data_IF_002772037953
#
_entry.id   IF_002772037953
#
_cell.length_a   1.000
_cell.length_b   1.000
_cell.length_c   1.000
_cell.angle_alpha   90.00
_cell.angle_beta   90.00
_cell.angle_gamma   90.00
#
_symmetry.space_group_name_H-M   'P 1'
#
loop_
_entity.id
_entity.type
_entity.pdbx_description
1 polymer ?
#
# COMPACT_ATOMS: atom_id res chain seq x y z
N UNK A 1 1.92 1.98 -48.05
CA UNK A 1 2.43 1.83 -46.20
C UNK A 1 1.39 2.09 -44.99
N UNK A 2 0.99 1.39 -44.59
CA UNK A 2 0.21 1.18 -43.33
C UNK A 2 0.35 2.52 -42.57
N UNK A 3 0.15 3.68 -42.24
CA UNK A 3 0.67 4.28 -41.17
C UNK A 3 -0.01 3.61 -40.44
N UNK A 4 1.28 2.81 -39.50
CA UNK A 4 1.04 2.42 -37.82
C UNK A 4 0.56 3.79 -37.36
N UNK A 5 -0.87 3.86 -37.01
CA UNK A 5 -0.77 5.29 -36.25
C UNK A 5 -0.41 5.10 -34.64
N UNK A 6 0.13 5.25 -34.09
CA UNK A 6 1.24 4.91 -32.57
C UNK A 6 0.50 5.52 -31.80
N UNK A 7 -0.32 4.69 -31.30
CA UNK A 7 -1.74 3.85 -30.50
C UNK A 7 -1.16 4.79 -29.63
N UNK A 8 -1.54 6.08 -29.16
CA UNK A 8 -1.06 7.10 -28.36
C UNK A 8 -1.59 6.16 -26.84
N UNK A 9 -0.22 6.25 -26.05
CA UNK A 9 -0.44 5.92 -24.51
C UNK A 9 -0.84 6.40 -23.59
N UNK A 10 -1.80 6.37 -22.95
CA UNK A 10 -2.02 7.19 -22.14
C UNK A 10 -0.93 7.92 -20.86
N UNK A 11 -0.87 9.35 -20.87
CA UNK A 11 -0.17 9.37 -19.94
C UNK A 11 -0.85 10.00 -18.49
N UNK A 12 -0.06 9.47 -17.50
CA UNK A 12 -1.40 8.88 -16.03
C UNK A 12 -0.79 10.47 -14.99
N UNK A 13 0.12 11.40 -15.79
CA UNK A 13 0.91 12.64 -15.60
C UNK A 13 -0.60 13.58 -15.50
N UNK A 14 -1.30 13.42 -16.50
CA UNK A 14 -2.16 14.32 -17.10
C UNK A 14 -3.73 14.08 -15.92
N UNK A 15 -3.34 13.03 -15.62
CA UNK A 15 -4.66 12.71 -14.65
C UNK A 15 -4.61 13.92 -13.25
N UNK A 16 -6.06 14.07 -13.23
CA UNK A 16 -6.24 15.17 -11.65
C UNK A 16 -6.18 14.43 -10.45
N UNK A 17 -6.09 14.99 -9.33
CA UNK A 17 -6.25 14.41 -8.18
C UNK A 17 -7.87 13.59 -8.20
N UNK A 18 -8.80 13.89 -8.48
CA UNK A 18 -10.02 13.51 -8.06
C UNK A 18 -10.11 12.55 -9.17
N UNK A 19 -9.26 12.07 -10.54
CA UNK A 19 -9.06 11.18 -11.35
C UNK A 19 -8.80 9.89 -11.23
N UNK A 20 -7.89 9.81 -10.13
CA UNK A 20 -7.41 9.21 -9.51
C UNK A 20 -7.94 7.65 -9.20
N UNK A 21 -9.01 8.14 -8.10
CA UNK A 21 -10.25 7.30 -7.57
C UNK A 21 -10.91 6.26 -8.49
N UNK A 22 -11.31 7.17 -9.78
CA UNK A 22 -11.59 6.03 -10.57
C UNK A 22 -10.68 5.61 -11.52
N UNK A 23 -9.69 5.70 -12.13
CA UNK A 23 -8.58 4.84 -12.10
C UNK A 23 -8.19 3.65 -11.90
N UNK A 24 -7.99 4.11 -10.06
CA UNK A 24 -7.32 2.78 -9.22
C UNK A 24 -8.34 1.47 -9.36
N UNK A 25 -9.65 2.21 -9.59
CA UNK A 25 -11.11 1.43 -8.89
C UNK A 25 -12.11 1.04 -9.64
N UNK A 26 -12.16 1.67 -10.19
CA UNK A 26 -13.66 2.05 -11.17
C UNK A 26 -13.38 0.59 -12.45
N UNK A 27 -13.19 -0.33 -12.21
CA UNK A 27 -12.52 -1.44 -12.90
C UNK A 27 -13.64 -3.06 -12.07
N UNK A 28 -14.58 -3.06 -12.49
CA UNK A 28 -15.37 -4.22 -12.02
C UNK A 28 -14.25 -5.29 -12.44
N UNK A 29 -14.04 -5.48 -13.91
CA UNK A 29 -13.27 -6.47 -14.43
C UNK A 29 -12.09 -6.87 -14.72
N UNK A 30 -11.23 -6.35 -13.76
CA UNK A 30 -10.32 -6.31 -14.02
C UNK A 30 -9.40 -5.35 -14.14
N UNK A 31 -8.00 -5.01 -13.99
CA UNK A 31 -7.37 -3.95 -14.55
C UNK A 31 -7.22 -3.41 -15.46
N UNK A 32 -7.70 -2.20 -15.81
CA UNK A 32 -7.65 -1.21 -17.35
C UNK A 32 -7.49 -0.07 -17.40
N UNK A 33 -7.06 0.56 -18.24
CA UNK A 33 -6.01 1.65 -18.83
C UNK A 33 -7.40 2.58 -19.28
N UNK A 34 -8.38 3.49 -18.44
CA UNK A 34 -9.23 3.99 -19.10
C UNK A 34 -9.06 5.46 -18.76
N UNK A 35 -9.14 6.37 -19.51
CA UNK A 35 -9.80 7.69 -19.38
C UNK A 35 -10.88 8.27 -20.17
N UNK A 36 -11.80 8.81 -19.34
CA UNK A 36 -13.02 9.41 -20.67
C UNK A 36 -13.02 8.88 -21.07
N UNK A 37 -13.73 7.72 -20.78
CA UNK A 37 -14.17 6.08 -21.20
C UNK A 37 -13.22 5.96 -22.40
N UNK A 38 -12.46 6.64 -22.91
CA UNK A 38 -11.39 5.75 -23.99
C UNK A 38 -10.30 4.55 -23.11
N UNK A 39 -10.08 3.20 -23.79
CA UNK A 39 -9.25 2.32 -23.23
C UNK A 39 -7.94 2.57 -24.06
N UNK A 40 -6.74 2.58 -23.01
CA UNK A 40 -5.10 2.44 -23.96
C UNK A 40 -4.68 0.95 -23.41
N UNK A 41 -4.20 0.49 -24.66
CA UNK A 41 -3.23 -0.37 -24.39
C UNK A 41 -1.74 -0.40 -23.92
N UNK A 42 -1.25 1.17 -23.20
CA UNK A 42 0.03 1.72 -22.86
C UNK A 42 0.03 2.57 -22.23
N UNK A 43 0.58 2.76 -21.08
CA UNK A 43 0.80 4.42 -20.76
C UNK A 43 2.36 4.61 -19.94
N UNK A 44 2.66 6.26 -20.26
CA UNK A 44 3.58 6.59 -19.99
C UNK A 44 3.62 7.69 -18.54
N UNK A 45 4.48 7.48 -17.74
CA UNK A 45 4.59 8.78 -16.56
C UNK A 45 5.32 9.72 -17.06
N UNK A 46 5.24 10.44 -17.38
CA UNK A 46 5.94 11.82 -17.82
C UNK A 46 6.44 12.46 -16.66
N UNK A 47 5.82 13.34 -15.65
CA UNK A 47 5.68 13.55 -14.52
C UNK A 47 5.39 12.48 -13.06
N UNK A 48 6.48 12.23 -12.53
CA UNK A 48 6.37 10.84 -11.80
C UNK A 48 5.74 11.65 -10.30
N UNK A 49 6.30 13.16 -10.42
CA UNK A 49 5.41 13.71 -9.05
C UNK A 49 4.30 14.02 -9.15
N UNK A 50 3.58 14.01 -10.27
CA UNK A 50 2.25 14.26 -10.33
C UNK A 50 1.48 12.96 -10.12
N UNK A 51 2.16 11.99 -10.64
CA UNK A 51 1.76 10.79 -10.30
C UNK A 51 1.39 10.16 -8.52
N UNK A 52 2.76 10.52 -7.88
CA UNK A 52 2.85 10.16 -6.55
C UNK A 52 1.41 11.36 -5.71
N UNK A 53 1.56 12.68 -6.10
CA UNK A 53 0.53 13.43 -5.42
C UNK A 53 -1.13 12.80 -5.64
N UNK A 54 -1.29 12.37 -6.85
CA UNK A 54 -2.26 11.55 -7.37
C UNK A 54 -2.47 10.27 -6.11
N UNK A 55 -1.73 9.34 -6.23
CA UNK A 55 -1.89 8.02 -5.24
C UNK A 55 -1.78 8.34 -4.09
N UNK A 56 -0.93 9.79 -3.44
CA UNK A 56 -1.29 10.50 -1.85
C UNK A 56 -2.94 11.09 -1.92
N UNK A 57 -3.01 11.49 -2.77
CA UNK A 57 -4.73 12.43 -2.40
C UNK A 57 -5.39 10.59 -2.38
N UNK A 58 -5.62 9.73 -3.61
CA UNK A 58 -6.23 8.60 -3.25
C UNK A 58 -6.47 8.40 -1.43
N UNK A 59 -5.02 7.61 -1.36
CA UNK A 59 -4.80 7.71 0.52
C UNK A 59 -5.37 8.11 1.13
N UNK A 60 -4.87 9.69 1.35
CA UNK A 60 -5.21 10.63 1.88
C UNK A 60 -7.28 10.70 2.14
N UNK A 61 -7.80 10.37 0.74
CA UNK A 61 -9.07 10.10 0.93
C UNK A 61 -10.07 8.92 1.08
N UNK A 62 -9.63 8.14 1.58
CA UNK A 62 -9.47 6.60 1.06
C UNK A 62 -10.97 6.27 2.01
N UNK A 63 -11.42 6.99 2.68
CA UNK A 63 -12.89 6.51 3.32
C UNK A 63 -13.60 7.06 2.41
N UNK A 64 -13.92 8.25 1.71
CA UNK A 64 -14.69 8.51 0.13
C UNK A 64 -14.52 7.09 -0.72
N UNK A 65 -13.28 6.62 -1.23
CA UNK A 65 -13.11 5.18 -1.81
C UNK A 65 -13.56 4.43 -1.44
N UNK A 66 -13.66 3.99 -0.01
CA UNK A 66 -14.28 2.93 0.52
C UNK A 66 -16.13 2.86 0.60
N UNK A 67 -16.20 4.21 0.86
CA UNK A 67 -17.99 4.56 0.78
C UNK A 67 -18.25 4.20 -0.96
N UNK A 68 -17.36 4.54 -1.57
CA UNK A 68 -17.91 4.32 -3.32
C UNK A 68 -17.56 2.99 -3.87
N UNK A 69 -16.25 2.53 -3.60
CA UNK A 69 -15.67 0.99 -4.49
C UNK A 69 -16.41 -0.38 -3.64
N UNK A 70 -16.72 -0.98 -4.17
CA UNK A 70 -16.95 -2.31 -3.67
C UNK A 70 -15.37 -2.84 -3.43
N UNK A 71 -15.60 -4.11 -2.12
CA UNK A 71 -14.01 -4.48 -2.11
C UNK A 71 -13.28 -4.75 -2.79
N UNK A 72 -14.01 -5.67 -4.06
CA UNK A 72 -13.17 -6.54 -5.01
C UNK A 72 -12.60 -5.34 -5.78
N UNK A 73 -13.11 -4.26 -6.17
CA UNK A 73 -12.72 -2.82 -6.80
C UNK A 73 -11.13 -2.63 -6.08
N UNK A 74 -11.94 -2.23 -4.44
CA UNK A 74 -10.59 -1.60 -3.67
C UNK A 74 -9.74 -2.98 -3.73
N UNK A 75 -9.43 -4.15 -3.81
CA UNK A 75 -8.59 -5.34 -3.84
C UNK A 75 -7.92 -4.96 -4.60
N UNK A 76 -8.55 -4.78 -6.17
CA UNK A 76 -7.71 -4.88 -7.05
C UNK A 76 -7.22 -4.00 -7.35
N UNK A 77 -7.80 -2.46 -7.26
CA UNK A 77 -7.14 -1.39 -7.39
C UNK A 77 -5.64 -1.02 -6.18
N UNK A 78 -5.88 -1.58 -5.47
CA UNK A 78 -4.60 -1.72 -4.24
C UNK A 78 -3.06 -2.88 -5.08
N UNK A 79 -4.23 -3.89 -5.49
CA UNK A 79 -2.73 -4.65 -6.31
C UNK A 79 -2.21 -4.12 -7.35
N UNK A 80 -3.57 -3.13 -8.27
CA UNK A 80 -2.57 -2.74 -9.26
C UNK A 80 -1.40 -1.08 -9.29
N UNK A 81 -1.62 -0.77 -8.10
CA UNK A 81 -0.77 0.66 -7.36
C UNK A 81 0.73 -0.48 -6.98
N UNK A 82 0.54 -1.67 -6.69
CA UNK A 82 1.93 -2.14 -6.06
C UNK A 82 2.61 -3.14 -7.24
N UNK A 83 1.69 -3.45 -8.13
CA UNK A 83 2.16 -4.67 -9.39
C UNK A 83 3.04 -3.43 -10.53
N UNK A 84 3.48 -4.29 -11.65
CA UNK A 84 4.12 -3.88 -12.59
C UNK A 84 3.56 -2.89 -13.27
N UNK A 85 2.21 -2.70 -13.50
CA UNK A 85 1.14 -1.60 -14.01
C UNK A 85 1.15 -0.06 -13.36
N UNK A 86 1.84 -0.20 -12.01
CA UNK A 86 1.98 1.52 -11.94
C UNK A 86 3.23 1.51 -11.30
N UNK A 87 3.92 0.81 -10.43
CA UNK A 87 4.74 0.01 -9.84
C UNK A 87 5.54 1.46 -8.81
N UNK A 88 4.49 2.04 -8.16
CA UNK A 88 4.39 2.81 -6.68
C UNK A 88 5.95 2.14 -5.91
N UNK A 89 6.33 1.44 -5.84
CA UNK A 89 7.44 0.60 -5.51
C UNK A 89 8.46 1.30 -6.13
N UNK A 90 8.58 1.43 -7.64
CA UNK A 90 9.59 2.03 -8.48
C UNK A 90 9.81 3.50 -8.30
N UNK A 91 8.32 4.39 -8.31
CA UNK A 91 8.63 5.77 -7.46
C UNK A 91 9.00 5.88 -6.29
N UNK A 92 8.57 5.01 -5.51
CA UNK A 92 8.92 5.72 -3.91
C UNK A 92 10.67 5.58 -3.56
N UNK A 93 11.42 4.62 -4.79
CA UNK A 93 12.79 4.35 -4.76
C UNK A 93 13.62 5.46 -5.68
N UNK A 94 12.68 5.91 -6.38
CA UNK A 94 13.33 7.66 -7.46
C UNK A 94 13.65 8.36 -6.56
N UNK A 95 15.01 8.26 -6.22
CA UNK A 95 15.89 9.20 -5.61
C UNK A 95 16.21 11.04 -6.36
N UNK A 96 15.09 10.99 -7.63
CA UNK A 96 15.18 11.88 -8.40
C UNK A 96 13.92 12.54 -7.56
N UNK A 97 13.23 12.15 -7.05
CA UNK A 97 11.72 12.68 -6.32
C UNK A 97 12.18 13.07 -4.73
N UNK A 98 11.72 14.53 -4.67
CA UNK A 98 12.37 14.85 -3.26
C UNK A 98 11.33 13.96 -2.57
N UNK A 99 13.00 13.72 -1.04
CA UNK A 99 12.33 12.97 -0.16
C UNK A 99 11.55 13.61 0.65
N UNK A 100 10.67 14.06 0.96
CA UNK A 100 9.55 14.97 1.76
C UNK A 100 8.47 14.34 0.99
N UNK A 101 8.43 13.91 -0.30
CA UNK A 101 6.97 13.67 -0.67
C UNK A 101 7.01 12.28 -0.89
N UNK A 102 8.04 11.95 -0.80
CA UNK A 102 7.95 9.96 -1.05
C UNK A 102 7.93 10.09 0.54
N UNK A 103 8.15 10.51 1.05
CA UNK A 103 7.65 10.46 2.86
C UNK A 103 6.50 10.59 3.11
N UNK A 104 6.07 11.44 2.78
CA UNK A 104 4.32 11.97 2.77
C UNK A 104 3.75 10.99 2.32
N UNK A 105 4.34 10.45 1.26
CA UNK A 105 3.21 9.03 0.54
C UNK A 105 3.32 7.63 1.36
N UNK A 106 4.85 7.15 1.96
CA UNK A 106 4.53 6.39 2.44
C UNK A 106 3.88 6.27 3.64
N UNK A 107 3.87 7.74 4.65
CA UNK A 107 2.98 8.19 5.74
C UNK A 107 1.43 7.80 5.57
N UNK A 108 0.58 8.20 4.40
CA UNK A 108 -0.36 8.13 3.72
C UNK A 108 -0.84 6.74 4.22
N UNK A 109 0.01 5.76 3.80
CA UNK A 109 -0.38 4.66 3.84
C UNK A 109 -0.97 4.24 4.79
N UNK A 110 -0.51 4.68 5.75
CA UNK A 110 -1.73 4.57 7.03
C UNK A 110 -3.02 4.57 7.41
N UNK A 111 -3.41 5.76 6.05
CA UNK A 111 -4.78 6.35 6.52
C UNK A 111 -5.97 5.01 5.89
N UNK A 112 -5.49 4.10 4.73
CA UNK A 112 -6.84 3.44 4.67
C UNK A 112 -6.88 2.41 5.74
N UNK A 113 -5.71 2.08 6.84
CA UNK A 113 -6.14 1.39 7.60
C UNK A 113 -7.15 1.88 8.70
N UNK A 114 -6.88 3.27 8.68
CA UNK A 114 -7.52 3.97 10.31
C UNK A 114 -8.85 4.02 9.73
N UNK A 115 -8.83 4.81 8.85
CA UNK A 115 -9.93 5.73 8.37
C UNK A 115 -10.89 4.56 7.58
N UNK A 116 -10.77 3.36 6.62
CA UNK A 116 -11.66 2.54 6.49
C UNK A 116 -11.20 1.24 7.06
N UNK A 117 -10.38 0.51 7.19
CA UNK A 117 -10.26 -0.83 7.59
C UNK A 117 -10.33 -1.24 8.85
N UNK A 118 -10.46 -0.35 9.87
CA UNK A 118 -10.48 -0.45 11.19
C UNK A 118 -12.14 -0.16 11.82
N UNK A 119 -12.82 0.64 11.04
CA UNK A 119 -14.46 0.86 10.78
C UNK A 119 -15.35 -0.20 9.80
N UNK A 120 -14.77 -1.10 9.50
CA UNK A 120 -15.33 -2.16 7.95
C UNK A 120 -15.56 -3.37 8.61
N UNK A 121 -16.76 -4.15 8.43
CA UNK A 121 -17.08 -5.53 8.72
C UNK A 121 -16.22 -6.59 7.84
N UNK A 122 -15.11 -6.21 7.03
CA UNK A 122 -14.45 -7.11 6.33
C UNK A 122 -13.76 -7.95 7.14
N UNK A 123 -13.78 -9.48 6.84
CA UNK A 123 -12.76 -10.70 7.49
C UNK A 123 -11.91 -10.36 6.60
N UNK A 124 -10.23 -10.35 7.43
CA UNK A 124 -8.98 -9.69 6.53
C UNK A 124 -8.07 -11.07 6.05
N UNK A 125 -8.31 -12.07 6.38
CA UNK A 125 -6.88 -12.98 6.10
C UNK A 125 -7.33 -13.12 4.72
N UNK A 126 -6.40 -12.56 3.82
CA UNK A 126 -5.39 -12.57 2.62
C UNK A 126 -6.61 -11.71 1.29
N UNK A 127 -6.87 -10.39 1.89
CA UNK A 127 -6.92 -9.46 1.24
C UNK A 127 -5.70 -8.83 1.24
N UNK A 128 -5.87 -7.72 -0.18
CA UNK A 128 -4.81 -6.13 -0.43
C UNK A 128 -4.41 -5.64 0.93
N UNK A 129 -4.93 -5.49 2.16
CA UNK A 129 -4.35 -4.62 3.11
C UNK A 129 -3.36 -5.95 3.94
N UNK A 130 -3.77 -6.80 3.99
CA UNK A 130 -2.63 -8.10 4.71
C UNK A 130 -1.24 -8.04 3.66
N UNK A 131 -1.69 -8.03 2.21
CA UNK A 131 -0.80 -8.47 1.42
C UNK A 131 -0.19 -7.44 1.27
N UNK A 132 -0.13 -6.26 1.38
CA UNK A 132 0.52 -4.72 0.77
C UNK A 132 1.92 -4.75 1.43
N UNK A 133 2.40 -5.10 2.49
CA UNK A 133 3.34 -5.36 2.63
C UNK A 133 4.46 -6.45 1.99
N UNK A 134 4.23 -7.42 1.17
CA UNK A 134 4.66 -8.28 0.38
C UNK A 134 5.45 -7.70 -0.88
N UNK A 135 4.05 -6.45 -1.38
CA UNK A 135 4.21 -6.29 -2.81
C UNK A 135 5.71 -4.94 -2.45
N UNK A 136 5.93 -4.64 -1.11
CA UNK A 136 7.48 -3.62 -1.18
C UNK A 136 8.71 -4.14 -1.17
N UNK A 137 8.73 -5.52 -0.54
CA UNK A 137 9.70 -5.99 -0.28
C UNK A 137 10.78 -6.12 -1.78
N UNK A 138 11.88 -5.45 -1.09
CA UNK A 138 13.21 -5.02 -2.30
C UNK A 138 14.32 -6.20 -1.75
N UNK A 139 14.93 -6.78 -2.69
CA UNK A 139 16.25 -7.38 -2.34
C UNK A 139 17.19 -6.46 -2.53
N UNK A 140 18.02 -6.71 -1.94
CA UNK A 140 19.55 -5.47 -1.09
C UNK A 140 18.82 -4.23 0.04
N UNK A 141 17.77 -4.49 0.16
CA UNK A 141 17.45 -3.56 1.52
C UNK A 141 17.05 -2.25 1.33
N UNK A 142 16.65 -1.53 2.17
CA UNK A 142 15.95 -0.55 2.12
C UNK A 142 17.22 0.78 2.19
N UNK A 143 17.08 2.24 1.60
CA UNK A 143 17.38 3.13 2.32
C UNK A 143 17.17 3.29 3.64
N UNK A 144 17.59 3.78 4.28
CA UNK A 144 17.66 4.16 5.81
C UNK A 144 16.67 5.12 6.07
N UNK A 145 16.30 5.92 5.74
CA UNK A 145 15.33 7.05 5.36
C UNK A 145 14.08 6.45 5.04
N UNK A 146 14.03 5.67 4.02
CA UNK A 146 12.78 5.00 3.46
C UNK A 146 12.54 3.53 4.61
N UNK A 147 13.32 3.15 5.03
CA UNK A 147 13.38 2.09 6.09
C UNK A 147 12.29 2.35 6.98
N UNK A 148 13.04 4.03 7.64
CA UNK A 148 12.50 4.64 8.89
C UNK A 148 11.23 4.79 8.65
N UNK A 149 10.78 5.31 7.47
CA UNK A 149 9.13 5.72 7.15
C UNK A 149 8.28 4.61 7.09
N UNK A 150 9.14 3.72 6.55
CA UNK A 150 8.01 2.54 6.98
C UNK A 150 8.11 1.78 8.15
N UNK A 151 8.80 1.75 8.82
CA UNK A 151 8.55 1.27 10.06
C UNK A 151 7.85 2.29 11.23
N UNK A 152 7.75 3.72 11.43
CA UNK A 152 7.08 4.61 11.37
C UNK A 152 5.62 4.46 11.27
N UNK A 153 5.42 4.31 9.73
CA UNK A 153 4.11 3.72 9.08
C UNK A 153 3.16 2.67 9.82
N UNK A 154 4.42 1.54 9.92
CA UNK A 154 3.76 0.44 10.60
C UNK A 154 3.55 0.23 11.89
N UNK A 155 4.26 1.32 12.85
CA UNK A 155 3.97 1.28 14.05
C UNK A 155 2.53 2.01 14.36
N UNK A 156 2.10 3.10 13.42
CA UNK A 156 1.23 3.46 13.45
C UNK A 156 -0.33 2.98 13.41
N UNK A 157 0.05 1.70 12.29
CA UNK A 157 -1.60 1.17 12.20
C UNK A 157 -0.86 -0.29 13.34
N UNK A 158 0.02 -0.85 13.40
CA UNK A 158 0.23 -1.58 14.72
C UNK A 158 -1.00 -1.03 16.20
N UNK A 159 -1.02 0.62 16.35
CA UNK A 159 -1.31 1.28 17.70
C UNK A 159 -2.80 1.31 17.86
N UNK A 160 -3.22 1.16 15.87
CA UNK A 160 -4.95 0.98 16.09
C UNK A 160 -5.35 -0.76 16.79
N UNK A 161 -6.84 -0.11 17.05
CA UNK A 161 -7.17 -1.17 18.08
C UNK A 161 -8.08 -1.46 17.24
N UNK A 162 -7.76 -2.44 16.59
CA UNK A 162 -8.25 -3.57 15.14
C UNK A 162 -7.33 -4.37 15.32
N UNK A 163 -7.96 -6.00 15.68
CA UNK A 163 -7.07 -6.59 15.43
C UNK A 163 -6.18 -7.39 13.88
N UNK A 164 -7.14 -6.46 12.68
CA UNK A 164 -6.51 -6.62 11.71
C UNK A 164 -5.80 -5.94 10.98
N UNK A 165 -5.86 -4.60 12.07
CA UNK A 165 -4.78 -3.51 11.15
C UNK A 165 -3.47 -4.09 11.98
N UNK A 166 -3.39 -4.29 13.00
CA UNK A 166 -2.35 -5.21 14.10
C UNK A 166 -1.79 -5.84 12.86
N UNK A 167 -2.38 -7.09 12.45
CA UNK A 167 -2.33 -8.69 11.92
C UNK A 167 -1.29 -7.88 10.80
N UNK A 168 -2.05 -6.86 9.74
CA UNK A 168 -1.22 -6.46 8.72
C UNK A 168 -0.04 -5.43 8.67
N UNK A 169 -0.13 -4.77 10.12
CA UNK A 169 0.62 -4.43 10.45
C UNK A 169 2.30 -5.08 10.90
N UNK A 170 2.10 -6.11 11.71
CA UNK A 170 2.56 -7.29 12.64
C UNK A 170 3.23 -8.03 11.13
N UNK A 171 2.30 -8.34 9.99
CA UNK A 171 2.94 -9.24 9.15
C UNK A 171 4.12 -8.17 8.09
N UNK A 172 3.71 -6.70 7.91
CA UNK A 172 4.86 -5.81 7.30
C UNK A 172 6.26 -6.16 8.18
N UNK A 173 5.62 -5.44 8.86
CA UNK A 173 7.49 -5.62 10.27
C UNK A 173 8.04 -7.11 10.14
N UNK A 174 7.33 -8.00 10.06
CA UNK A 174 8.10 -9.19 9.98
C UNK A 174 8.93 -9.37 8.31
N UNK A 175 8.97 -8.59 7.57
CA UNK A 175 9.09 -8.54 6.38
C UNK A 175 10.25 -7.30 6.42
N UNK A 176 9.98 -6.28 7.40
CA UNK A 176 11.21 -5.16 7.13
C UNK A 176 11.86 -5.34 8.32
N UNK A 177 13.31 -5.12 7.93
CA UNK A 177 14.46 -5.38 8.32
C UNK A 177 15.13 -4.09 9.15
N UNK A 178 14.23 -3.69 10.18
CA UNK A 178 14.49 -2.55 11.24
C UNK A 178 15.14 -2.34 12.36
N UNK A 179 15.75 -2.00 12.85
CA UNK A 179 16.73 -2.48 14.15
C UNK A 179 15.75 -2.33 15.46
N UNK A 180 14.58 -0.86 15.56
CA UNK A 180 13.39 -0.96 16.52
C UNK A 180 12.58 -2.16 16.51
N UNK A 181 12.20 -2.80 15.71
CA UNK A 181 11.35 -4.13 15.52
C UNK A 181 11.11 -4.98 16.38
N UNK A 182 12.02 -5.57 16.90
CA UNK A 182 12.64 -6.09 18.49
C UNK A 182 11.26 -5.92 19.52
N UNK A 183 12.03 -4.46 19.93
CA UNK A 183 11.41 -4.02 20.85
C UNK A 183 10.07 -3.62 20.75
N UNK A 184 9.66 -3.05 19.28
CA UNK A 184 8.15 -2.71 19.15
C UNK A 184 6.90 -3.70 19.23
N UNK A 185 7.63 -4.80 18.44
CA UNK A 185 6.83 -6.22 18.90
C UNK A 185 6.64 -6.64 20.12
N UNK A 186 8.00 -6.56 21.00
CA UNK A 186 8.22 -7.13 22.08
C UNK A 186 7.03 -6.71 22.78
N UNK A 187 7.02 -5.06 22.64
CA UNK A 187 6.18 -4.11 23.81
C UNK A 187 4.42 -4.56 23.24
N UNK A 188 4.34 -4.79 22.29
CA UNK A 188 3.18 -5.35 21.34
C UNK A 188 2.80 -7.01 21.93
N UNK A 189 3.41 -7.49 22.38
CA UNK A 189 3.32 -9.05 23.01
C UNK A 189 3.23 -9.00 24.44
N UNK A 190 3.80 -8.29 25.03
CA UNK A 190 3.15 -7.77 26.61
C UNK A 190 2.59 -7.17 26.65
N UNK A 191 1.87 -6.12 26.14
CA UNK A 191 0.46 -5.34 26.22
C UNK A 191 -0.78 -6.66 25.96
N UNK A 192 -0.89 -7.20 24.88
CA UNK A 192 -1.81 -8.04 24.36
C UNK A 192 -1.55 -9.41 25.18
N UNK A 193 -0.64 -9.82 26.38
CA UNK A 193 -0.16 -11.36 26.38
C UNK A 193 -1.54 -12.07 26.98
N UNK A 194 -2.72 -11.60 27.30
CA UNK A 194 -4.11 -11.78 27.91
C UNK A 194 -4.53 -12.63 26.69
N UNK A 195 -4.43 -11.60 25.37
CA UNK A 195 -5.19 -12.33 24.02
C UNK A 195 -4.49 -13.14 23.12
N UNK A 196 -2.90 -13.44 23.80
CA UNK A 196 -1.83 -14.15 22.63
C UNK A 196 -1.82 -15.91 23.86
N UNK A 197 -3.01 -16.13 24.09
CA UNK A 197 -2.75 -17.39 25.07
C UNK A 197 -2.98 -18.65 23.73
N UNK A 198 -2.98 -18.69 22.71
CA UNK A 198 -2.93 -19.33 21.57
C UNK A 198 -1.60 -19.52 21.15
N UNK A 199 -1.02 -20.72 21.72
CA UNK A 199 0.65 -21.33 21.01
C UNK A 199 0.98 -20.64 19.50
N UNK A 200 -0.08 -20.93 18.61
CA UNK A 200 0.27 -20.56 16.88
C UNK A 200 0.40 -18.95 16.65
N UNK A 201 -0.84 -18.44 17.53
CA UNK A 201 -0.79 -17.09 17.19
C UNK A 201 0.48 -16.33 17.94
N UNK A 202 0.92 -16.58 19.07
CA UNK A 202 2.05 -16.01 19.78
C UNK A 202 3.55 -16.42 19.28
N UNK A 203 3.61 -17.48 18.27
CA UNK A 203 4.78 -18.30 17.76
C UNK A 203 4.55 -17.21 16.52
N UNK A 204 3.64 -16.94 15.76
CA UNK A 204 3.91 -16.11 14.58
C UNK A 204 3.71 -14.58 14.86
N UNK A 205 4.02 -14.05 16.26
CA UNK A 205 4.03 -12.54 16.53
C UNK A 205 5.72 -12.85 16.82
N UNK A 206 5.67 -13.88 17.33
CA UNK A 206 7.65 -13.66 17.47
C UNK A 206 8.34 -14.16 16.16
N UNK A 207 7.80 -14.52 15.09
CA UNK A 207 8.44 -14.50 13.86
C UNK A 207 8.31 -13.18 13.49
N UNK A 208 7.57 -12.50 13.50
CA UNK A 208 7.21 -10.98 13.28
C UNK A 208 8.45 -10.26 13.72
N UNK A 209 8.65 -10.56 15.11
CA UNK A 209 9.74 -9.72 15.74
C UNK A 209 10.99 -10.20 15.09
N UNK A 210 11.43 -11.46 14.91
CA UNK A 210 12.68 -12.17 14.37
C UNK A 210 12.81 -11.58 12.89
N UNK A 211 11.49 -11.90 11.96
CA UNK A 211 11.64 -11.27 10.48
C UNK A 211 11.83 -12.46 9.82
N UNK A 212 10.99 -13.71 10.11
CA UNK A 212 10.73 -14.89 9.40
C UNK A 212 9.55 -15.18 9.48
N UNK A 213 9.12 -14.40 9.02
CA UNK A 213 7.17 -14.34 8.48
C UNK A 213 7.79 -15.14 7.13
N UNK A 214 6.97 -16.11 6.58
CA UNK A 214 6.96 -16.52 5.53
C UNK A 214 5.85 -16.39 4.62
#
# INVERSE_FOLDING_TARGET
MSPYEEEAALDLSEFRPEEWAAFLFDHPDGFRLIKSGTEYEDYVISDPLLVLNGIRYVLENFKSVGETYSLAQIDHGIWALWSGELNLKGLLFDERIDWPIREATIRSMAIPFRDFLAGHPIHVMENCFFMWWHLIRVPGGYERRLRDAYFETLREILSINDDRCQGAALHGLGHLRHPGRFDLIGEYIDKHAELLTDPDGLHWVEQCQIGTVM
#
